data_IF_480072013712
#
_entry.id   IF_480072013712
#
_cell.length_a   1.000
_cell.length_b   1.000
_cell.length_c   1.000
_cell.angle_alpha   90.00
_cell.angle_beta   90.00
_cell.angle_gamma   90.00
#
_symmetry.space_group_name_H-M   'P 1'
#
loop_
_entity.id
_entity.type
_entity.pdbx_description
1 polymer ?
#
# COMPACT_ATOMS: atom_id res chain seq x y z
N UNK A 1 -33.24 -2.90 17.53
CA UNK A 1 -31.85 -4.36 17.54
C UNK A 1 -30.40 -3.47 16.95
N UNK A 2 -29.62 -4.30 17.84
CA UNK A 2 -28.31 -3.66 17.31
C UNK A 2 -27.48 -4.48 16.49
N UNK A 3 -26.76 -3.76 15.26
CA UNK A 3 -26.12 -4.68 14.34
C UNK A 3 -25.36 -5.70 15.03
N UNK A 4 -25.48 -7.16 14.53
CA UNK A 4 -23.97 -8.02 15.73
C UNK A 4 -22.63 -8.01 14.93
N UNK A 5 -22.23 -6.98 13.71
CA UNK A 5 -20.99 -6.93 13.70
C UNK A 5 -20.23 -5.86 13.73
N UNK A 6 -21.04 -4.70 13.65
CA UNK A 6 -20.42 -3.00 13.89
C UNK A 6 -21.29 -2.10 15.33
N UNK A 7 -22.01 -2.58 15.89
CA UNK A 7 -22.72 -2.10 16.97
C UNK A 7 -23.59 -1.31 16.80
N UNK A 8 -23.77 -1.23 15.93
CA UNK A 8 -24.93 0.00 14.96
C UNK A 8 -26.24 -0.21 15.77
N UNK A 9 -27.06 1.29 15.98
CA UNK A 9 -28.57 0.97 16.74
C UNK A 9 -29.15 0.45 15.09
N UNK A 10 -29.99 -0.52 15.19
CA UNK A 10 -31.13 -0.79 13.57
C UNK A 10 -32.90 -0.46 14.63
N UNK A 11 -33.24 0.49 13.55
CA UNK A 11 -34.89 0.43 13.39
C UNK A 11 -35.37 -0.76 13.03
N UNK A 12 -36.47 -1.12 13.39
CA UNK A 12 -37.00 -2.62 13.20
C UNK A 12 -37.28 -2.42 11.46
N UNK A 13 -37.76 -3.60 10.96
CA UNK A 13 -37.89 -3.82 9.02
C UNK A 13 -36.36 -3.69 7.97
N UNK A 14 -35.22 -3.33 9.18
CA UNK A 14 -34.21 -3.11 8.21
C UNK A 14 -33.45 -4.28 7.49
N UNK A 15 -33.51 -4.85 6.25
CA UNK A 15 -32.71 -5.88 5.52
C UNK A 15 -31.51 -5.79 5.88
N UNK A 16 -30.83 -4.39 5.72
CA UNK A 16 -28.73 -4.64 5.93
C UNK A 16 -28.84 -3.47 6.92
N UNK A 17 -27.46 -3.61 7.68
CA UNK A 17 -26.97 -1.97 9.02
C UNK A 17 -26.53 -1.23 7.73
N UNK A 18 -27.30 0.08 8.08
CA UNK A 18 -26.69 1.51 7.01
C UNK A 18 -25.59 1.61 7.54
N UNK A 19 -24.17 1.16 8.20
CA UNK A 19 -23.36 1.54 9.18
C UNK A 19 -22.23 0.83 8.52
N UNK A 20 -22.41 -0.72 8.26
CA UNK A 20 -21.32 -1.39 7.82
C UNK A 20 -22.05 -2.42 6.74
N UNK A 21 -22.92 -2.48 5.85
CA UNK A 21 -23.74 -3.47 4.92
C UNK A 21 -24.15 -4.87 5.45
N UNK A 22 -24.06 -5.31 6.84
CA UNK A 22 -24.26 -6.56 6.62
C UNK A 22 -25.65 -7.00 6.49
N UNK A 23 -25.92 -7.97 6.24
CA UNK A 23 -27.66 -8.38 6.23
C UNK A 23 -27.90 -8.79 7.71
N UNK A 24 -29.65 -7.72 8.35
CA UNK A 24 -30.16 -7.86 9.18
C UNK A 24 -31.44 -8.82 8.83
N UNK A 25 -31.35 -10.35 9.51
CA UNK A 25 -32.13 -11.20 9.22
C UNK A 25 -32.06 -12.32 9.45
N UNK A 26 -32.07 -12.88 10.77
CA UNK A 26 -32.72 -14.15 11.02
C UNK A 26 -34.40 -14.81 10.66
N UNK A 27 -34.89 -15.61 10.22
CA UNK A 27 -34.67 -16.74 10.28
C UNK A 27 -35.94 -17.28 9.47
N UNK A 28 -36.07 -18.77 9.00
CA UNK A 28 -36.47 -20.01 9.88
C UNK A 28 -35.16 -21.18 9.48
N UNK A 29 -35.87 -22.08 10.98
CA UNK A 29 -35.31 -23.43 11.14
C UNK A 29 -36.08 -24.16 9.73
N UNK A 30 -35.13 -25.10 8.98
CA UNK A 30 -36.15 -26.27 8.56
C UNK A 30 -35.43 -27.36 9.28
N UNK A 31 -36.63 -28.30 9.91
CA UNK A 31 -36.22 -29.70 10.55
C UNK A 31 -36.13 -30.60 9.24
N UNK A 32 -35.18 -31.25 9.14
CA UNK A 32 -35.32 -32.95 8.60
C UNK A 32 -34.39 -33.75 10.07
N UNK A 33 -34.79 -34.51 10.46
CA UNK A 33 -34.26 -35.45 11.15
C UNK A 33 -33.88 -36.77 10.54
N UNK A 34 -32.73 -37.45 11.00
CA UNK A 34 -31.83 -38.42 10.35
C UNK A 34 -30.80 -38.83 10.83
N UNK A 35 -30.40 -39.53 12.07
CA UNK A 35 -30.44 -40.70 12.76
C UNK A 35 -28.47 -40.78 12.35
N UNK A 36 -27.52 -41.35 13.96
CA UNK A 36 -26.68 -42.13 14.13
C UNK A 36 -25.57 -41.66 14.28
N UNK A 37 -24.17 -42.04 14.58
CA UNK A 37 -24.14 -41.32 15.99
C UNK A 37 -22.17 -40.32 16.59
N UNK A 38 -22.34 -39.60 17.50
CA UNK A 38 -20.92 -39.68 18.60
C UNK A 38 -19.92 -39.33 17.58
N UNK A 39 -18.82 -38.58 18.11
CA UNK A 39 -17.67 -37.96 17.56
C UNK A 39 -17.50 -36.72 18.59
N UNK A 40 -16.93 -37.06 20.03
CA UNK A 40 -16.50 -35.85 21.13
C UNK A 40 -15.69 -35.24 20.54
N UNK A 41 -15.48 -33.85 20.56
CA UNK A 41 -14.46 -32.88 20.48
C UNK A 41 -14.05 -32.31 21.63
N UNK A 42 -12.70 -32.58 22.03
CA UNK A 42 -12.48 -31.95 23.44
C UNK A 42 -12.83 -30.53 23.16
N UNK A 43 -12.75 -29.97 24.54
CA UNK A 43 -12.80 -27.92 24.52
C UNK A 43 -11.38 -27.50 25.04
N UNK A 44 -11.30 -26.96 23.80
CA UNK A 44 -9.29 -26.40 23.92
C UNK A 44 -9.76 -24.67 24.14
N UNK A 45 -9.71 -24.11 25.07
CA UNK A 45 -9.38 -22.43 25.23
C UNK A 45 -8.75 -22.11 24.39
N UNK A 46 -9.44 -20.93 23.65
CA UNK A 46 -9.05 -19.87 22.46
C UNK A 46 -7.63 -19.15 23.57
N UNK A 47 -6.80 -19.27 23.24
CA UNK A 47 -5.50 -18.86 23.78
C UNK A 47 -5.70 -17.66 23.10
N UNK A 48 -5.82 -15.90 23.52
CA UNK A 48 -5.50 -14.70 22.89
C UNK A 48 -4.26 -14.74 22.74
N UNK A 49 -3.76 -14.68 21.84
CA UNK A 49 -1.96 -14.73 21.14
C UNK A 49 -1.55 -15.21 19.76
N UNK A 50 -2.19 -14.54 18.99
CA UNK A 50 -2.36 -14.39 17.70
C UNK A 50 -2.77 -13.49 16.61
N UNK A 51 -2.77 -12.49 16.96
CA UNK A 51 -2.96 -11.69 16.16
C UNK A 51 -1.62 -10.91 15.54
N UNK A 52 -0.41 -10.66 16.09
CA UNK A 52 0.61 -10.25 15.56
C UNK A 52 1.21 -11.49 14.67
N UNK A 53 1.13 -12.49 14.98
CA UNK A 53 1.37 -13.78 14.03
C UNK A 53 1.08 -13.61 12.24
N UNK A 54 -0.36 -13.02 12.34
CA UNK A 54 -1.24 -13.14 10.68
C UNK A 54 -1.00 -12.07 10.01
N UNK A 55 -0.04 -11.09 10.38
CA UNK A 55 0.00 -9.82 9.80
C UNK A 55 1.63 -10.35 9.24
N UNK A 56 2.59 -11.31 9.81
CA UNK A 56 3.49 -11.43 8.97
C UNK A 56 3.76 -12.40 8.22
N UNK A 57 2.39 -13.43 8.60
CA UNK A 57 2.06 -14.69 7.53
C UNK A 57 1.69 -14.27 6.44
N UNK A 58 0.71 -13.00 6.12
CA UNK A 58 0.06 -12.38 5.16
C UNK A 58 1.06 -11.78 4.33
N UNK A 59 2.25 -10.94 4.81
CA UNK A 59 3.60 -10.77 3.75
C UNK A 59 4.06 -11.77 3.22
N UNK A 60 5.00 -12.51 4.04
CA UNK A 60 5.24 -13.87 3.72
C UNK A 60 4.73 -14.93 2.94
N UNK A 61 3.76 -14.77 2.43
CA UNK A 61 2.68 -15.76 1.39
C UNK A 61 2.41 -15.30 0.02
N UNK A 62 2.97 -13.66 0.00
CA UNK A 62 2.94 -13.16 -1.37
C UNK A 62 4.27 -12.94 -1.76
N UNK A 63 5.60 -13.43 -1.50
CA UNK A 63 6.69 -13.65 -1.75
C UNK A 63 7.11 -15.09 -2.88
N UNK A 64 5.61 -15.83 -3.30
CA UNK A 64 6.11 -16.68 -3.99
C UNK A 64 5.20 -16.07 -5.87
N UNK A 65 5.87 -15.46 -6.38
CA UNK A 65 5.75 -15.19 -7.89
C UNK A 65 6.94 -15.07 -8.68
N UNK A 66 6.94 -16.10 -8.91
CA UNK A 66 8.20 -17.44 -9.72
C UNK A 66 8.89 -16.03 -10.73
N UNK A 67 10.37 -16.39 -11.21
CA UNK A 67 11.25 -15.32 -12.04
C UNK A 67 11.31 -14.92 -13.38
N UNK A 68 10.42 -15.05 -13.79
CA UNK A 68 9.85 -14.69 -15.08
C UNK A 68 8.71 -13.25 -15.12
N UNK A 69 8.93 -12.04 -14.53
CA UNK A 69 7.97 -11.14 -14.27
C UNK A 69 8.22 -10.12 -13.47
N UNK A 70 8.50 -8.58 -14.37
CA UNK A 70 8.82 -7.92 -13.85
C UNK A 70 7.80 -7.20 -12.38
N UNK A 71 8.68 -6.32 -11.52
CA UNK A 71 8.46 -5.57 -10.43
C UNK A 71 6.58 -5.33 -10.22
N UNK A 72 5.87 -5.62 -9.52
CA UNK A 72 4.57 -5.25 -9.54
C UNK A 72 3.79 -3.84 -8.95
N UNK A 73 2.58 -3.85 -8.96
CA UNK A 73 2.47 -2.35 -8.78
C UNK A 73 2.51 -2.37 -7.65
N UNK A 74 2.12 -3.19 -6.64
CA UNK A 74 1.96 -3.61 -4.86
C UNK A 74 3.82 -3.67 -4.53
N UNK A 75 4.22 -4.09 -5.26
CA UNK A 75 5.34 -4.30 -4.78
C UNK A 75 6.45 -2.59 -5.49
N UNK A 76 6.34 -2.21 -6.13
CA UNK A 76 6.76 -0.41 -6.01
C UNK A 76 6.57 -0.12 -5.46
N UNK A 77 4.99 0.18 -4.71
CA UNK A 77 4.50 0.91 -3.32
C UNK A 77 5.25 0.64 -2.46
N UNK A 78 5.43 -1.16 -2.11
CA UNK A 78 6.38 -1.64 -0.57
C UNK A 78 7.90 -1.03 -1.05
N UNK A 79 8.55 -1.11 -2.23
CA UNK A 79 9.91 -0.64 -2.05
C UNK A 79 10.04 0.77 -1.91
N UNK A 80 8.98 1.96 -2.32
CA UNK A 80 8.82 2.82 -1.98
C UNK A 80 8.86 3.37 -0.48
N UNK A 81 8.26 2.70 0.07
CA UNK A 81 8.38 2.97 1.56
C UNK A 81 9.77 2.20 2.42
N UNK A 82 10.02 1.30 1.87
CA UNK A 82 11.46 0.89 2.03
C UNK A 82 12.39 1.19 2.20
N UNK A 83 12.42 2.29 0.67
CA UNK A 83 13.72 2.66 0.27
C UNK A 83 13.31 4.28 0.98
N UNK A 84 12.20 5.18 1.10
CA UNK A 84 12.03 6.23 2.04
C UNK A 84 12.98 5.65 3.52
N UNK A 85 12.27 4.83 4.20
CA UNK A 85 12.74 3.97 5.52
C UNK A 85 14.06 3.95 5.49
N UNK A 86 15.01 3.41 4.83
CA UNK A 86 16.10 3.35 5.02
C UNK A 86 16.71 4.51 4.40
N UNK A 87 16.45 5.73 3.76
CA UNK A 87 17.30 6.40 3.60
C UNK A 87 18.20 5.86 2.22
N UNK A 88 17.54 5.30 1.15
CA UNK A 88 18.12 4.60 0.18
C UNK A 88 17.56 5.22 -1.25
N UNK A 89 17.97 6.95 -1.24
CA UNK A 89 17.74 7.06 -2.39
C UNK A 89 18.11 6.57 -3.93
N UNK A 90 19.09 5.66 -4.14
CA UNK A 90 19.25 4.48 -5.16
C UNK A 90 17.91 3.68 -5.75
N UNK A 91 17.43 3.48 -4.20
CA UNK A 91 16.41 2.49 -4.00
C UNK A 91 15.23 3.51 -4.83
N UNK A 92 14.98 4.20 -3.95
CA UNK A 92 13.92 5.39 -4.63
C UNK A 92 13.76 5.91 -5.99
N UNK A 93 14.76 6.09 -6.59
CA UNK A 93 14.78 6.66 -8.08
C UNK A 93 14.97 5.16 -9.26
N UNK A 94 15.08 4.37 -8.50
CA UNK A 94 15.22 2.52 -9.63
C UNK A 94 13.03 2.75 -9.51
N UNK A 95 12.38 3.63 -8.73
CA UNK A 95 11.29 3.17 -9.03
C UNK A 95 10.74 4.26 -9.98
N UNK A 96 11.08 5.33 -10.28
CA UNK A 96 11.16 6.22 -11.44
C UNK A 96 11.35 5.73 -12.91
N UNK A 97 10.37 6.49 -14.14
CA UNK A 97 11.06 5.52 -15.04
C UNK A 97 12.48 6.20 -15.73
N UNK A 98 13.79 5.09 -16.26
CA UNK A 98 14.36 5.77 -16.39
C UNK A 98 15.09 7.27 -17.07
N UNK A 99 14.07 7.20 -18.76
CA UNK A 99 13.88 8.20 -19.49
C UNK A 99 13.36 9.42 -19.04
N UNK A 100 12.76 9.18 -17.76
CA UNK A 100 12.76 10.19 -17.38
C UNK A 100 13.80 11.03 -16.65
N UNK A 101 14.32 10.13 -15.79
CA UNK A 101 15.44 10.70 -14.86
C UNK A 101 16.49 10.97 -15.75
N UNK A 102 17.28 10.60 -16.89
CA UNK A 102 17.32 10.79 -18.44
C UNK A 102 17.82 12.33 -19.25
N UNK A 103 16.27 12.83 -19.11
CA UNK A 103 16.01 13.87 -19.36
C UNK A 103 15.95 15.16 -18.75
N UNK A 104 15.72 14.18 -16.89
CA UNK A 104 16.14 15.92 -15.86
C UNK A 104 17.73 15.74 -15.73
N UNK A 105 18.80 15.01 -16.09
CA UNK A 105 20.00 14.97 -16.31
C UNK A 105 20.49 15.58 -17.44
N UNK A 106 19.78 15.63 -18.68
CA UNK A 106 20.46 16.29 -19.60
C UNK A 106 19.93 18.03 -19.64
N UNK A 107 18.43 17.96 -19.26
CA UNK A 107 18.14 19.59 -18.59
C UNK A 107 19.19 20.14 -17.62
N UNK A 108 19.66 19.46 -17.05
CA UNK A 108 20.38 20.01 -15.59
C UNK A 108 21.73 19.96 -16.32
N UNK A 109 22.28 19.55 -17.59
CA UNK A 109 23.72 19.44 -18.37
C UNK A 109 24.15 18.46 -16.93
N UNK A 110 23.77 17.61 -16.38
CA UNK A 110 24.33 16.50 -15.17
C UNK A 110 24.94 15.73 -15.49
N UNK A 111 26.05 15.01 -15.60
CA UNK A 111 26.72 14.22 -15.42
C UNK A 111 26.62 12.75 -14.80
N UNK A 112 26.96 11.62 -14.80
CA UNK A 112 26.57 10.53 -13.92
C UNK A 112 27.26 10.49 -12.37
N UNK A 113 28.14 11.24 -12.48
CA UNK A 113 29.33 11.35 -11.03
C UNK A 113 28.25 12.78 -10.52
N UNK A 114 28.18 13.74 -11.17
CA UNK A 114 27.26 14.50 -10.63
C UNK A 114 25.91 14.52 -10.31
N UNK A 115 25.23 13.30 -11.02
CA UNK A 115 24.28 12.99 -10.58
C UNK A 115 24.24 11.50 -9.32
N UNK A 116 25.44 10.90 -9.33
CA UNK A 116 25.44 10.03 -7.82
C UNK A 116 25.91 11.17 -6.85
N UNK A 117 26.75 11.97 -6.77
CA UNK A 117 26.59 13.41 -5.30
C UNK A 117 25.21 13.54 -5.38
N UNK A 118 24.77 13.76 -6.00
CA UNK A 118 23.09 14.86 -5.87
C UNK A 118 22.47 13.50 -4.98
N UNK A 119 22.34 12.34 -5.25
CA UNK A 119 21.70 11.02 -4.66
C UNK A 119 22.58 10.71 -3.22
N UNK A 120 23.50 11.08 -2.69
CA UNK A 120 24.45 11.29 -1.75
C UNK A 120 23.55 11.89 -0.89
N UNK A 121 24.11 13.43 -1.53
CA UNK A 121 23.18 14.34 -1.02
C UNK A 121 21.44 14.19 -0.62
N UNK A 122 21.05 13.48 -1.25
CA UNK A 122 19.56 13.09 -1.23
C UNK A 122 19.27 12.60 0.01
N UNK A 123 20.43 11.36 0.30
CA UNK A 123 20.31 9.98 0.93
C UNK A 123 20.53 11.26 2.83
N UNK A 124 21.63 11.79 2.91
CA UNK A 124 21.75 12.67 4.02
C UNK A 124 20.65 13.82 4.30
N UNK A 125 20.07 13.93 3.95
CA UNK A 125 18.57 14.96 3.44
C UNK A 125 17.56 14.16 4.27
N UNK A 126 17.17 12.84 3.20
CA UNK A 126 16.73 11.83 3.96
C UNK A 126 16.49 11.62 4.99
N UNK A 127 17.85 11.17 5.83
CA UNK A 127 18.50 10.82 6.89
C UNK A 127 17.73 12.03 7.90
N UNK A 128 18.42 13.38 7.52
CA UNK A 128 17.87 14.27 8.40
C UNK A 128 16.70 14.14 8.95
N UNK A 129 15.79 14.07 7.98
CA UNK A 129 14.01 14.22 7.63
C UNK A 129 13.64 13.09 8.82
N UNK A 130 13.95 11.70 8.74
CA UNK A 130 13.81 10.59 9.55
C UNK A 130 13.82 10.87 10.86
N UNK A 131 15.52 11.35 11.24
CA UNK A 131 15.83 12.18 12.51
C UNK A 131 14.86 12.97 13.44
N UNK A 132 14.17 13.72 12.44
CA UNK A 132 13.25 15.08 12.59
C UNK A 132 12.07 14.05 13.04
N UNK A 133 11.31 12.79 12.61
CA UNK A 133 10.16 12.22 12.86
C UNK A 133 10.78 11.84 14.16
N UNK A 134 11.76 11.19 14.32
CA UNK A 134 12.31 10.63 15.52
C UNK A 134 11.98 11.52 16.24
N UNK A 135 12.18 12.73 16.52
CA UNK A 135 12.18 13.89 17.22
C UNK A 135 10.65 14.04 17.87
N UNK A 136 9.75 13.63 17.11
CA UNK A 136 8.37 14.02 17.03
C UNK A 136 7.54 12.82 17.71
N UNK A 137 8.15 12.22 16.83
CA UNK A 137 6.97 10.30 17.42
C UNK A 137 7.68 9.42 18.72
N UNK A 138 9.06 9.87 18.81
CA UNK A 138 9.99 8.99 19.43
C UNK A 138 10.73 8.14 19.28
N UNK A 139 11.42 7.75 19.91
CA UNK A 139 12.73 6.73 19.59
C UNK A 139 11.71 5.43 19.09
N UNK A 140 12.22 4.49 18.25
CA UNK A 140 11.55 3.21 17.54
C UNK A 140 10.51 3.24 17.22
N UNK A 141 9.73 4.65 16.57
CA UNK A 141 8.82 4.97 15.81
C UNK A 141 8.81 3.47 14.79
N UNK A 142 7.40 3.54 14.51
CA UNK A 142 7.02 2.44 12.96
C UNK A 142 5.83 3.27 12.42
N UNK A 143 6.61 3.44 10.81
CA UNK A 143 5.38 3.40 10.31
C UNK A 143 5.16 2.45 9.34
N UNK A 144 4.24 1.85 8.97
CA UNK A 144 3.39 1.17 8.04
C UNK A 144 2.45 1.52 7.30
N UNK A 145 2.46 1.02 5.54
CA UNK A 145 1.51 1.15 4.68
C UNK A 145 0.46 0.08 4.43
N UNK A 146 -0.76 -0.10 4.27
CA UNK A 146 -2.03 -1.31 3.95
C UNK A 146 -2.66 -0.64 2.15
N UNK A 147 -2.26 -1.54 1.24
CA UNK A 147 -2.88 -0.66 0.02
C UNK A 147 -4.00 -1.18 0.42
N UNK A 148 -5.46 -0.37 0.87
CA UNK A 148 -6.46 -0.57 0.64
C UNK A 148 -7.48 -0.65 -0.30
N UNK A 149 -7.10 0.31 -1.71
CA UNK A 149 -7.71 0.03 -3.28
C UNK A 149 -6.52 -0.09 -3.86
N UNK A 150 -6.97 -0.05 -5.19
CA UNK A 150 -6.29 0.21 -6.45
C UNK A 150 -7.32 0.07 -7.51
N UNK A 151 -7.14 1.00 -8.49
CA UNK A 151 -7.91 0.98 -9.66
C UNK A 151 -7.40 1.32 -10.54
N UNK A 152 -7.53 0.99 -11.98
CA UNK A 152 -6.92 0.88 -13.39
C UNK A 152 -7.26 2.44 -13.81
N UNK A 153 -6.44 3.04 -14.28
CA UNK A 153 -6.37 4.28 -14.96
C UNK A 153 -6.42 3.46 -16.90
N UNK A 154 -7.89 4.09 -17.86
CA UNK A 154 -8.06 3.75 -18.29
C UNK A 154 -9.00 4.63 -19.17
N UNK A 155 -8.95 4.65 -20.43
CA UNK A 155 -9.90 5.34 -21.70
C UNK A 155 -8.90 6.78 -21.68
N UNK A 156 -9.47 7.80 -21.54
CA UNK A 156 -8.72 9.32 -21.81
C UNK A 156 -7.96 9.66 -20.97
N UNK A 157 -7.76 9.37 -19.47
CA UNK A 157 -7.02 9.68 -18.88
C UNK A 157 -5.36 9.07 -19.10
N UNK A 158 -6.12 7.25 -19.38
CA UNK A 158 -5.12 6.51 -19.73
C UNK A 158 -4.22 7.35 -21.50
N UNK A 159 -4.37 7.66 -22.19
CA UNK A 159 -4.37 8.39 -23.71
C UNK A 159 -3.61 9.22 -23.13
N UNK A 160 -4.12 10.36 -22.38
CA UNK A 160 -3.33 11.77 -21.65
C UNK A 160 -1.91 11.32 -21.38
N UNK A 161 -2.11 10.46 -19.86
CA UNK A 161 -1.07 9.95 -19.42
C UNK A 161 0.36 9.28 -20.66
N UNK A 162 0.23 8.80 -21.39
CA UNK A 162 0.64 8.07 -22.89
C UNK A 162 1.32 9.01 -23.27
N UNK A 163 0.50 9.97 -23.78
CA UNK A 163 1.15 11.35 -24.85
C UNK A 163 2.16 12.31 -23.45
N UNK A 164 2.18 11.92 -22.34
CA UNK A 164 2.87 13.04 -21.50
C UNK A 164 4.13 12.38 -21.07
N UNK A 165 3.82 11.09 -21.49
CA UNK A 165 5.77 10.10 -20.92
C UNK A 165 6.08 9.46 -22.57
N UNK A 166 5.49 10.16 -23.46
CA UNK A 166 5.90 9.87 -24.79
C UNK A 166 7.36 11.35 -25.21
N UNK A 167 7.17 12.13 -24.56
CA UNK A 167 7.65 13.13 -24.29
C UNK A 167 9.15 12.82 -23.61
N UNK A 168 9.38 12.11 -22.79
CA UNK A 168 10.45 11.56 -22.36
C UNK A 168 11.10 10.42 -22.58
N UNK A 169 10.26 9.62 -23.95
CA UNK A 169 10.84 8.29 -24.49
C UNK A 169 10.34 7.02 -23.76
N UNK A 170 9.53 7.46 -22.96
CA UNK A 170 8.95 6.58 -22.00
C UNK A 170 7.76 5.74 -22.56
N UNK A 171 7.79 4.56 -22.71
CA UNK A 171 6.23 3.84 -23.40
C UNK A 171 5.48 3.07 -22.21
N UNK A 172 4.39 3.31 -21.49
CA UNK A 172 4.07 3.27 -20.46
C UNK A 172 2.85 2.27 -21.51
N UNK A 173 2.09 0.98 -21.09
CA UNK A 173 0.94 0.15 -21.08
C UNK A 173 0.17 0.23 -20.17
N UNK A 174 -0.25 0.66 -19.60
CA UNK A 174 -1.22 0.66 -18.14
C UNK A 174 -0.81 1.69 -17.45
N UNK A 175 -1.94 2.11 -16.60
CA UNK A 175 -1.69 2.98 -14.98
C UNK A 175 -2.75 2.87 -14.42
N UNK A 176 -2.50 3.09 -13.00
CA UNK A 176 -3.40 2.64 -11.28
C UNK A 176 -2.83 3.69 -10.43
N UNK A 177 -4.14 3.99 -10.06
CA UNK A 177 -4.14 4.75 -8.73
C UNK A 177 -4.65 3.73 -7.76
N UNK A 178 -3.58 3.81 -6.44
CA UNK A 178 -3.52 3.11 -5.12
C UNK A 178 -4.04 4.02 -4.29
N UNK A 179 -4.74 3.57 -3.29
CA UNK A 179 -5.07 4.28 -2.42
C UNK A 179 -4.13 3.57 -1.55
N UNK A 180 -3.81 4.37 -0.57
CA UNK A 180 -3.08 3.69 0.95
C UNK A 180 -3.92 4.51 2.10
N UNK A 181 -3.75 3.54 3.35
CA UNK A 181 -3.79 3.70 4.38
C UNK A 181 -2.08 3.77 5.30
N UNK A 182 -2.10 4.69 5.65
CA UNK A 182 -0.37 5.39 6.77
C UNK A 182 -0.55 5.34 7.92
N UNK A 183 0.24 4.32 8.72
CA UNK A 183 -0.50 4.32 10.13
C UNK A 183 1.24 5.06 10.73
N UNK A 184 1.40 5.47 11.61
CA UNK A 184 2.36 5.92 12.07
C UNK A 184 2.02 5.62 13.94
N UNK A 185 3.33 4.91 14.57
CA UNK A 185 3.10 3.96 15.86
C UNK A 185 4.45 4.69 16.42
N UNK A 186 4.34 4.85 17.76
CA UNK A 186 5.32 5.26 18.39
C UNK A 186 5.71 3.85 19.30
N UNK A 187 6.72 3.90 20.05
CA UNK A 187 7.82 2.92 20.30
C UNK A 187 6.72 1.99 21.52
N UNK A 188 5.94 2.31 21.93
CA UNK A 188 4.51 1.68 22.71
C UNK A 188 4.00 1.00 21.87
N UNK A 189 3.81 1.32 20.37
CA UNK A 189 2.93 1.23 19.84
C UNK A 189 1.22 1.35 19.53
N UNK A 190 1.35 2.62 20.20
CA UNK A 190 0.17 3.64 20.10
C UNK A 190 0.25 4.35 18.68
N UNK A 191 -1.05 4.91 18.48
CA UNK A 191 -1.41 5.27 16.92
C UNK A 191 -1.28 6.26 17.46
N UNK A 192 -0.22 7.48 16.50
CA UNK A 192 0.27 8.67 16.68
C UNK A 192 -0.01 9.50 15.30
N UNK A 193 -0.17 9.07 14.42
CA UNK A 193 -0.86 9.25 13.45
C UNK A 193 -1.49 8.64 12.15
N UNK A 194 -2.82 8.49 11.60
CA UNK A 194 -3.07 7.85 10.59
C UNK A 194 -3.96 8.63 9.81
N UNK A 195 -3.20 8.25 8.32
CA UNK A 195 -3.74 9.31 6.75
C UNK A 195 -4.03 7.95 5.68
N UNK A 196 -4.67 8.53 5.03
CA UNK A 196 -4.73 8.01 3.80
C UNK A 196 -4.01 9.14 2.62
N UNK A 197 -3.59 8.27 1.73
CA UNK A 197 -3.11 9.45 0.46
C UNK A 197 -3.13 8.46 -0.66
N UNK A 198 -3.44 8.86 -1.65
CA UNK A 198 -2.85 8.57 -3.16
C UNK A 198 -1.88 7.87 -4.08
N UNK A 199 -1.08 6.80 -4.14
CA UNK A 199 -0.37 7.11 -5.29
C UNK A 199 -0.74 6.42 -6.42
N UNK A 200 -0.01 6.66 -7.43
CA UNK A 200 -0.20 7.03 -8.64
C UNK A 200 0.97 5.75 -9.72
N UNK A 201 0.55 4.66 -10.11
CA UNK A 201 1.96 4.31 -11.10
C UNK A 201 1.44 3.87 -12.22
N UNK A 202 2.71 3.78 -13.18
CA UNK A 202 2.65 3.38 -14.53
C UNK A 202 3.33 2.38 -14.76
N UNK A 203 3.23 1.64 -16.19
CA UNK A 203 3.58 0.40 -16.54
C UNK A 203 4.54 0.39 -17.78
N UNK A 204 6.08 0.65 -17.17
CA UNK A 204 7.12 0.41 -18.19
C UNK A 204 7.64 -0.40 -18.39
N UNK A 205 7.38 -1.12 -19.69
CA UNK A 205 7.69 -2.75 -19.90
C UNK A 205 7.12 -3.66 -19.30
N UNK A 206 8.17 -4.56 -18.59
CA UNK A 206 7.67 -5.39 -17.39
C UNK A 206 7.62 -4.94 -16.11
N UNK A 207 7.89 -3.68 -15.56
CA UNK A 207 8.08 -3.12 -14.19
C UNK A 207 6.93 -2.29 -14.04
N UNK A 208 6.19 -1.49 -13.09
CA UNK A 208 5.57 -0.87 -12.35
C UNK A 208 6.68 0.35 -11.72
N UNK A 209 6.56 1.34 -12.25
CA UNK A 209 7.47 2.89 -11.88
C UNK A 209 6.37 3.62 -11.40
N UNK A 210 6.47 4.38 -10.57
CA UNK A 210 6.14 5.50 -9.42
C UNK A 210 5.45 6.60 -11.10
N UNK A 211 4.66 7.01 -10.94
CA UNK A 211 3.72 8.04 -11.70
C UNK A 211 4.49 9.71 -10.78
N UNK A 212 5.90 10.04 -10.93
CA UNK A 212 6.40 11.10 -10.67
C UNK A 212 5.24 12.65 -10.95
N UNK A 213 5.11 12.88 -11.96
CA UNK A 213 4.21 14.00 -12.61
C UNK A 213 3.00 14.17 -11.73
N UNK A 214 2.68 12.92 -10.92
CA UNK A 214 1.43 12.82 -10.43
C UNK A 214 1.60 13.18 -8.85
N UNK A 215 2.64 12.81 -8.53
CA UNK A 215 3.22 13.21 -7.12
C UNK A 215 3.81 14.40 -6.90
N UNK A 216 4.06 15.51 -8.06
CA UNK A 216 4.13 16.93 -7.75
C UNK A 216 2.99 17.45 -7.66
N UNK A 217 1.85 17.31 -7.27
CA UNK A 217 0.90 17.88 -6.74
C UNK A 217 0.96 17.85 -4.99
N UNK A 218 1.65 16.52 -4.56
CA UNK A 218 1.62 16.37 -2.73
C UNK A 218 2.54 16.91 -2.07
N UNK A 219 3.44 17.62 -2.85
CA UNK A 219 4.12 18.62 -1.80
C UNK A 219 4.48 20.30 -1.89
#
# INVERSE_FOLDING_TARGET
>A
MFCGKCGAKLEEGMTFCPQCGTPTGAAPAAETAGTAPAAKKPNLPVLIGAVVLVAVIVVSLLFAVGPLGGRSAEKTIDQLFESVLNADTRGLMSLVPDGMVEAAMEESDMDEDEYEEQLDDMDEQLESSLSMMEALAGEDWTMTHEIVSTENITGEDLADLKDDYEEYNVKISAAKKLKLHITLLDSEGEEVDDSSTEMYVVKCGRDWCLDVNSMGNIF
#
